data_IF_163430488348
#
_entry.id   IF_163430488348
#
_cell.length_a   1.000
_cell.length_b   1.000
_cell.length_c   1.000
_cell.angle_alpha   90.00
_cell.angle_beta   90.00
_cell.angle_gamma   90.00
#
_symmetry.space_group_name_H-M   'P 1'
#
loop_
_entity.id
_entity.type
_entity.pdbx_description
1 polymer ?
#
# COMPACT_ATOMS: atom_id res chain seq x y z
N UNK A 1 8.27 -17.73 -4.19
CA UNK A 1 9.28 -17.24 -2.30
C UNK A 1 10.27 -17.13 -3.82
N UNK A 2 10.81 -18.10 -4.48
CA UNK A 2 12.07 -17.38 -5.81
C UNK A 2 11.84 -16.50 -6.40
N UNK A 3 10.83 -15.69 -7.13
CA UNK A 3 11.27 -14.29 -7.54
C UNK A 3 11.32 -13.74 -6.62
N UNK A 4 11.12 -13.16 -5.29
CA UNK A 4 10.70 -12.47 -4.13
C UNK A 4 12.46 -12.65 -3.93
N UNK A 5 12.95 -13.67 -3.72
CA UNK A 5 14.52 -13.98 -3.35
C UNK A 5 15.12 -13.29 -4.47
N UNK A 6 15.30 -13.55 -5.57
CA UNK A 6 15.18 -12.77 -6.92
C UNK A 6 15.71 -11.66 -6.65
N UNK A 7 14.63 -10.48 -6.29
CA UNK A 7 14.31 -9.08 -5.36
C UNK A 7 15.26 -9.14 -4.78
N UNK A 8 14.96 -9.52 -3.78
CA UNK A 8 16.11 -9.46 -2.67
C UNK A 8 17.85 -9.45 -2.61
N UNK A 9 17.97 -10.89 -3.18
CA UNK A 9 18.90 -10.40 -3.60
C UNK A 9 19.96 -9.43 -4.74
N UNK A 10 19.20 -9.26 -5.61
CA UNK A 10 19.71 -7.66 -6.54
C UNK A 10 19.92 -6.49 -5.41
N UNK A 11 18.71 -6.17 -4.45
CA UNK A 11 18.72 -5.22 -3.88
C UNK A 11 19.83 -5.78 -2.49
N UNK A 12 20.42 -6.32 -2.23
CA UNK A 12 21.90 -6.57 -1.31
C UNK A 12 22.76 -6.44 -2.22
N UNK A 13 23.31 -6.22 -3.56
CA UNK A 13 24.33 -6.00 -4.04
C UNK A 13 24.87 -4.77 -3.56
N UNK A 14 26.07 -4.80 -3.61
CA UNK A 14 27.00 -3.95 -3.12
C UNK A 14 27.42 -2.77 -3.92
N UNK A 15 26.71 -2.31 -4.80
CA UNK A 15 26.65 -1.23 -6.01
C UNK A 15 25.40 -0.28 -5.23
N UNK A 16 24.42 -1.33 -4.12
CA UNK A 16 23.40 -0.27 -3.57
C UNK A 16 23.08 0.29 -2.41
N UNK A 17 24.77 -0.14 -1.95
CA UNK A 17 25.18 0.19 -0.03
C UNK A 17 25.68 1.62 -0.65
N UNK A 18 25.11 2.88 -0.26
CA UNK A 18 25.28 4.18 0.01
C UNK A 18 26.48 4.11 0.97
N UNK A 19 27.65 5.27 0.53
CA UNK A 19 29.52 5.35 1.17
C UNK A 19 29.23 6.50 1.51
N UNK A 20 29.88 6.52 2.72
CA UNK A 20 30.38 7.93 2.99
C UNK A 20 31.74 8.41 2.25
N UNK A 21 32.04 9.65 2.33
CA UNK A 21 33.17 10.07 1.46
C UNK A 21 34.56 9.02 1.79
N UNK A 22 34.61 8.65 2.74
CA UNK A 22 35.61 7.49 3.51
C UNK A 22 35.51 6.31 2.86
N UNK A 23 34.49 5.95 2.12
CA UNK A 23 34.05 4.89 1.86
C UNK A 23 33.24 3.87 3.09
N UNK A 24 33.21 4.41 4.20
CA UNK A 24 32.19 3.40 4.75
C UNK A 24 30.99 3.15 4.32
N UNK A 25 30.38 2.46 4.58
CA UNK A 25 29.04 1.91 4.73
C UNK A 25 28.14 2.89 5.37
N UNK A 26 26.87 4.29 4.86
CA UNK A 26 26.52 4.65 5.59
C UNK A 26 25.58 4.85 6.73
N UNK A 27 25.10 3.21 6.59
CA UNK A 27 24.48 2.39 7.37
C UNK A 27 24.15 0.74 7.47
N UNK A 28 23.76 0.39 8.65
CA UNK A 28 24.06 -0.94 8.78
C UNK A 28 22.80 -2.13 7.61
N UNK A 29 23.30 -2.08 6.66
CA UNK A 29 22.72 -2.94 5.33
C UNK A 29 22.75 -4.19 5.68
N UNK A 30 21.30 -4.54 6.23
CA UNK A 30 20.91 -6.10 6.00
C UNK A 30 19.84 -6.79 5.42
N UNK A 31 20.13 -6.98 4.25
CA UNK A 31 19.19 -7.40 3.53
C UNK A 31 19.28 -9.01 2.49
N UNK A 32 18.87 -9.81 3.23
CA UNK A 32 18.95 -11.57 3.10
C UNK A 32 18.07 -12.19 2.55
N UNK A 33 18.13 -13.27 1.27
CA UNK A 33 16.80 -14.34 1.12
C UNK A 33 16.63 -14.58 2.01
N UNK A 34 15.21 -15.42 1.82
CA UNK A 34 14.41 -15.86 2.33
C UNK A 34 14.74 -17.14 2.32
N UNK A 35 15.34 -17.70 3.64
CA UNK A 35 15.85 -19.27 3.72
C UNK A 35 14.59 -20.30 3.20
N UNK A 36 15.08 -21.47 2.49
CA UNK A 36 13.98 -22.06 2.15
C UNK A 36 13.21 -23.03 3.25
N UNK A 37 13.69 -23.15 4.48
CA UNK A 37 13.00 -23.29 6.09
C UNK A 37 12.21 -21.96 6.46
N UNK A 38 12.20 -20.91 5.59
CA UNK A 38 11.20 -19.99 5.81
C UNK A 38 9.74 -20.41 5.82
N UNK A 39 8.80 -20.21 6.67
CA UNK A 39 7.50 -19.96 6.50
C UNK A 39 6.98 -20.20 5.58
N UNK A 40 7.37 -18.33 5.03
CA UNK A 40 6.65 -18.05 3.66
C UNK A 40 6.63 -19.18 2.42
N UNK A 41 7.33 -20.29 2.58
CA UNK A 41 7.86 -21.46 1.51
C UNK A 41 6.16 -22.49 1.98
N UNK A 42 5.84 -22.61 3.04
CA UNK A 42 4.80 -23.48 3.34
C UNK A 42 3.72 -23.01 3.65
N UNK A 43 4.11 -21.78 4.35
CA UNK A 43 2.52 -21.38 4.78
C UNK A 43 1.90 -19.75 3.74
N UNK A 44 0.95 -20.15 3.39
CA UNK A 44 0.20 -19.17 2.20
C UNK A 44 0.35 -17.80 3.23
N UNK A 45 -0.29 -17.71 4.16
CA UNK A 45 -0.88 -16.09 4.46
C UNK A 45 0.67 -15.50 4.64
N UNK A 46 1.79 -16.35 5.44
CA UNK A 46 2.94 -15.60 5.75
C UNK A 46 3.86 -15.50 4.03
N UNK A 47 3.35 -16.18 3.41
CA UNK A 47 4.23 -16.15 1.85
C UNK A 47 3.54 -14.86 1.28
N UNK A 48 1.88 -14.58 1.53
CA UNK A 48 1.29 -13.14 1.13
C UNK A 48 1.81 -12.08 1.95
N UNK A 49 2.13 -12.34 3.12
CA UNK A 49 2.77 -11.03 3.61
C UNK A 49 4.43 -10.84 3.06
N UNK A 50 5.05 -11.50 2.91
CA UNK A 50 6.39 -11.60 2.26
C UNK A 50 6.27 -11.13 0.86
N UNK A 51 5.55 -11.67 0.00
CA UNK A 51 5.12 -10.72 -0.77
C UNK A 51 4.81 -9.09 -1.07
N UNK A 52 3.90 -9.11 0.01
CA UNK A 52 3.07 -7.54 -0.24
C UNK A 52 4.40 -6.53 1.05
N UNK A 53 5.30 -7.25 1.34
CA UNK A 53 6.08 -6.70 2.54
C UNK A 53 7.59 -6.20 1.37
N UNK A 54 7.78 -7.11 0.48
CA UNK A 54 9.15 -6.61 -0.27
C UNK A 54 8.00 -5.79 -1.66
N UNK A 55 7.15 -5.75 -2.40
CA UNK A 55 6.21 -5.18 -2.80
C UNK A 55 6.36 -4.03 -2.67
N UNK A 56 5.98 -3.42 -1.16
CA UNK A 56 5.51 -1.80 -0.23
C UNK A 56 7.69 -1.51 -0.79
N UNK A 57 8.55 -2.03 0.06
CA UNK A 57 9.99 -2.01 -0.31
C UNK A 57 10.57 -1.17 -1.55
N UNK A 58 10.30 -2.03 -2.26
CA UNK A 58 10.58 -2.20 -3.76
C UNK A 58 10.02 -0.73 -4.47
N UNK A 59 8.59 -0.64 -4.20
CA UNK A 59 7.96 0.33 -5.32
C UNK A 59 7.25 1.69 -3.97
N UNK A 60 8.54 1.47 -3.14
CA UNK A 60 8.06 2.58 -2.37
C UNK A 60 8.48 3.95 -3.03
N UNK A 61 7.29 4.92 -2.69
CA UNK A 61 7.26 6.38 -3.57
C UNK A 61 6.96 6.61 -5.19
N UNK A 62 6.66 5.45 -5.42
CA UNK A 62 6.60 5.28 -6.76
C UNK A 62 4.10 4.99 -7.26
N UNK A 63 3.93 5.76 -6.37
CA UNK A 63 2.35 5.70 -6.24
C UNK A 63 1.41 4.28 -6.16
N UNK A 64 2.04 3.82 -6.16
CA UNK A 64 1.42 1.97 -6.21
C UNK A 64 0.38 1.61 -5.28
N UNK A 65 1.38 2.24 -3.47
CA UNK A 65 0.90 1.60 -2.32
C UNK A 65 -0.98 2.23 -2.40
N UNK A 66 -1.53 2.53 -2.71
CA UNK A 66 -2.88 3.13 -2.80
C UNK A 66 -3.80 2.24 -3.35
N UNK A 67 -3.64 1.33 -4.64
CA UNK A 67 -4.02 0.68 -5.66
C UNK A 67 -3.52 -1.26 -4.87
N UNK A 68 -2.74 -0.95 -4.17
CA UNK A 68 -2.04 -2.19 -3.99
C UNK A 68 -2.95 -2.59 -2.27
N UNK A 69 -3.17 -1.11 -1.49
CA UNK A 69 -3.90 -1.67 -0.37
C UNK A 69 -5.44 -1.89 -0.87
N UNK A 70 -6.47 -1.59 -1.83
CA UNK A 70 -8.01 -0.79 -2.67
C UNK A 70 -7.41 -2.40 -3.15
N UNK A 71 -6.88 -3.51 -3.84
CA UNK A 71 -7.12 -4.74 -4.65
C UNK A 71 -6.77 -5.70 -2.83
N UNK A 72 -6.49 -5.56 -2.48
CA UNK A 72 -6.31 -6.47 -1.15
C UNK A 72 -7.64 -6.45 -0.52
N UNK A 73 -8.64 -5.72 -0.11
CA UNK A 73 -10.03 -5.33 0.14
C UNK A 73 -9.80 -4.22 1.24
N UNK A 74 -11.00 -3.75 0.75
CA UNK A 74 -11.31 -2.52 2.38
C UNK A 74 -10.96 -2.37 4.09
N UNK A 75 -11.06 -4.06 4.30
CA UNK A 75 -10.68 -3.95 5.58
C UNK A 75 -9.21 -4.28 5.94
N UNK A 76 -8.67 -4.73 4.70
CA UNK A 76 -6.81 -4.99 4.77
C UNK A 76 -6.22 -3.41 4.58
N UNK A 77 -7.20 -2.59 3.80
CA UNK A 77 -6.79 -1.18 3.67
C UNK A 77 -6.96 -0.16 4.77
N UNK A 78 -8.00 -0.57 5.61
CA UNK A 78 -8.58 0.08 6.90
C UNK A 78 -7.69 0.06 7.92
N UNK A 79 -7.47 -1.27 8.21
CA UNK A 79 -6.84 -1.90 9.08
C UNK A 79 -4.93 -1.22 8.91
N UNK A 80 -4.61 -1.13 7.32
CA UNK A 80 -3.06 -0.44 7.38
C UNK A 80 -2.76 0.46 7.44
N UNK A 81 -4.01 1.03 7.12
CA UNK A 81 -3.83 2.87 6.41
C UNK A 81 -4.60 3.35 8.42
N UNK A 82 -5.06 2.68 9.31
CA UNK A 82 -5.49 2.99 10.57
C UNK A 82 -4.30 2.71 11.57
N UNK A 83 -3.04 1.61 11.06
CA UNK A 83 -2.15 1.67 11.51
C UNK A 83 -1.04 2.68 11.65
N UNK A 84 -0.90 3.35 10.25
CA UNK A 84 -0.22 4.11 9.88
C UNK A 84 -0.61 5.22 10.96
N UNK A 85 -1.78 6.04 10.61
CA UNK A 85 -2.68 7.03 11.30
C UNK A 85 -2.13 7.15 12.75
N UNK A 86 -2.09 5.69 13.44
CA UNK A 86 -2.18 5.70 14.80
C UNK A 86 -0.39 6.38 15.18
N UNK A 87 0.51 5.49 14.15
CA UNK A 87 1.69 5.36 14.48
C UNK A 87 1.88 7.02 14.46
N UNK A 88 1.90 7.70 13.16
CA UNK A 88 1.82 8.81 13.19
C UNK A 88 1.60 9.72 13.73
N UNK A 89 0.45 9.55 14.58
CA UNK A 89 -0.29 10.87 15.40
C UNK A 89 0.73 10.80 16.71
N UNK A 90 1.84 9.78 16.85
CA UNK A 90 2.28 10.57 17.86
C UNK A 90 3.60 11.43 18.08
N UNK A 91 3.79 11.55 16.33
CA UNK A 91 5.13 12.61 15.58
C UNK A 91 4.85 13.71 14.71
N UNK A 92 3.16 13.52 14.42
CA UNK A 92 2.56 14.61 13.64
C UNK A 92 1.38 15.10 14.19
N UNK A 93 1.20 16.04 14.41
CA UNK A 93 -0.22 16.63 14.92
C UNK A 93 -1.09 16.77 14.29
N UNK A 94 -1.17 16.63 13.07
CA UNK A 94 -1.98 16.78 11.72
C UNK A 94 -2.81 15.21 11.64
N UNK A 95 -2.22 14.42 12.62
CA UNK A 95 -2.79 13.23 12.52
C UNK A 95 -3.29 12.93 13.70
N UNK A 96 -3.09 13.72 14.83
CA UNK A 96 -4.02 13.55 16.24
C UNK A 96 -6.21 13.38 16.12
N UNK A 97 -6.19 14.23 15.19
CA UNK A 97 -7.57 14.36 14.94
C UNK A 97 -7.57 13.69 13.64
N UNK A 98 -6.76 12.86 12.98
CA UNK A 98 -7.19 12.36 11.80
C UNK A 98 -8.24 11.42 11.90
N UNK A 99 -9.48 11.09 10.82
CA UNK A 99 -10.01 9.73 10.73
C UNK A 99 -9.81 9.12 10.01
N UNK A 100 -10.09 7.46 10.29
CA UNK A 100 -9.56 6.59 9.51
C UNK A 100 -10.38 6.40 8.51
N UNK A 101 -9.88 5.78 7.39
CA UNK A 101 -10.88 5.92 6.35
C UNK A 101 -11.35 4.43 6.48
N UNK A 102 -13.31 4.41 6.02
CA UNK A 102 -14.13 3.48 6.13
C UNK A 102 -13.83 2.38 5.12
N UNK A 103 -13.61 1.06 5.70
CA UNK A 103 -13.96 -0.29 4.42
C UNK A 103 -14.25 -0.33 3.76
N UNK A 104 -15.53 0.16 3.64
CA UNK A 104 -16.18 0.69 2.11
C UNK A 104 -15.38 2.08 1.14
N UNK A 105 -15.13 2.84 1.47
CA UNK A 105 -13.84 3.64 0.67
C UNK A 105 -13.07 3.59 0.28
N UNK A 106 -13.08 2.68 -0.41
CA UNK A 106 -11.83 1.89 -1.63
C UNK A 106 -11.42 2.70 -2.60
N UNK A 107 -12.50 3.37 -3.28
CA UNK A 107 -12.38 4.30 -4.80
C UNK A 107 -12.71 5.63 -4.23
N UNK A 108 -12.47 6.77 -4.81
CA UNK A 108 -12.63 8.13 -4.91
C UNK A 108 -14.22 8.09 -4.89
N UNK A 109 -15.39 9.35 -4.12
CA UNK A 109 -16.21 9.73 -5.31
C UNK A 109 -16.27 10.10 -6.55
N UNK A 110 -17.08 9.80 -6.97
CA UNK A 110 -17.56 10.98 -8.31
C UNK A 110 -17.66 11.90 -8.55
N UNK A 111 -17.07 13.17 -9.49
CA UNK A 111 -17.38 14.28 -9.12
C UNK A 111 -18.66 14.74 -9.30
N UNK A 112 -19.18 15.69 -8.24
CA UNK A 112 -20.38 15.92 -7.85
C UNK A 112 -21.13 16.52 -9.49
N UNK A 113 -20.43 17.64 -9.49
CA UNK A 113 -20.88 18.38 -10.98
C UNK A 113 -21.22 17.22 -11.78
N UNK A 114 -20.35 16.06 -12.39
CA UNK A 114 -20.89 14.90 -13.26
C UNK A 114 -21.97 14.72 -13.34
N UNK A 115 -22.27 14.14 -11.55
CA UNK A 115 -23.64 13.70 -11.20
C UNK A 115 -24.69 14.28 -11.48
N UNK A 116 -24.53 15.78 -11.35
CA UNK A 116 -25.92 16.85 -11.84
C UNK A 116 -25.74 16.94 -13.51
N UNK A 117 -24.49 17.08 -14.08
CA UNK A 117 -24.81 17.26 -15.46
C UNK A 117 -25.20 16.42 -16.32
N UNK A 118 -25.00 15.22 -16.13
CA UNK A 118 -25.20 14.17 -16.88
C UNK A 118 -26.81 13.74 -17.33
N UNK A 119 -27.71 13.75 -16.31
CA UNK A 119 -28.99 14.08 -16.40
C UNK A 119 -29.76 12.69 -16.18
N UNK A 120 -30.70 12.79 -16.77
CA UNK A 120 -32.05 11.27 -16.42
C UNK A 120 -31.95 10.78 -17.94
N UNK A 121 -31.91 9.71 -18.29
CA UNK A 121 -32.63 8.26 -18.86
C UNK A 121 -33.90 9.14 -19.36
N UNK A 122 -34.60 8.18 -20.72
CA UNK A 122 -36.27 8.69 -21.23
C UNK A 122 -36.98 7.97 -19.83
N UNK A 123 -36.41 7.26 -18.53
CA UNK A 123 -37.67 6.88 -17.77
C UNK A 123 -37.29 7.52 -16.52
N UNK A 124 -36.86 8.31 -16.40
CA UNK A 124 -36.58 9.38 -15.37
C UNK A 124 -34.96 9.39 -14.52
N UNK A 125 -35.02 7.95 -15.07
CA UNK A 125 -33.72 7.29 -14.13
C UNK A 125 -32.07 7.92 -14.35
N UNK A 126 -31.38 8.32 -13.19
CA UNK A 126 -29.95 9.09 -13.37
C UNK A 126 -29.10 8.16 -14.36
N UNK A 127 -28.42 9.08 -15.17
CA UNK A 127 -27.06 8.86 -16.07
C UNK A 127 -25.85 7.98 -15.11
N UNK A 128 -25.78 8.78 -14.26
CA UNK A 128 -24.82 9.18 -13.58
C UNK A 128 -25.13 8.75 -12.02
N UNK A 129 -24.93 7.81 -11.09
CA UNK A 129 -25.18 7.82 -9.53
C UNK A 129 -24.04 7.36 -9.17
N UNK A 130 -23.52 7.73 -7.50
CA UNK A 130 -22.64 7.71 -6.41
C UNK A 130 -22.43 6.36 -6.45
N UNK A 131 -21.59 5.46 -5.81
CA UNK A 131 -21.19 4.25 -5.81
C UNK A 131 -21.93 4.07 -4.36
N UNK A 132 -21.77 2.99 -3.60
CA UNK A 132 -22.64 3.08 -2.71
C UNK A 132 -22.43 3.75 -1.23
N UNK A 133 -20.83 3.78 -1.01
CA UNK A 133 -20.03 3.84 -0.14
C UNK A 133 -20.08 5.41 -0.31
N UNK A 134 -20.65 6.07 -1.03
CA UNK A 134 -20.90 8.18 -1.50
C UNK A 134 -21.91 8.15 -1.28
N UNK A 135 -22.87 7.34 -1.30
CA UNK A 135 -24.47 7.94 -1.47
C UNK A 135 -24.84 8.26 0.06
#
# INVERSE_FOLDING_TARGET
>A
MAQVNQIRKRAALPVNVVKLEDGTPAANYLIKEYPATHAAFTDKDMCIKAVRMERKLELAMEGQRWFDLSRWGGQYMNKELADYVHFEAQFLAKFATASVLPAAKTMFPLPDGQVQTMGVDENGKPYLVQPDPWK
#
